data_IF_888907522791
#
_entry.id   IF_888907522791
#
_cell.length_a   1.000
_cell.length_b   1.000
_cell.length_c   1.000
_cell.angle_alpha   90.00
_cell.angle_beta   90.00
_cell.angle_gamma   90.00
#
_symmetry.space_group_name_H-M   'P 1'
#
loop_
_entity.id
_entity.type
_entity.pdbx_description
1 polymer ?
#
# COMPACT_ATOMS: atom_id res chain seq x y z
N UNK A 1 -68.55 17.24 7.47
CA UNK A 1 -68.70 18.51 7.69
C UNK A 1 -68.76 19.05 6.13
N UNK A 2 -69.41 20.19 6.30
CA UNK A 2 -70.29 19.93 5.09
C UNK A 2 -69.25 21.41 4.43
N UNK A 3 -69.18 20.34 2.45
CA UNK A 3 -68.42 21.58 1.61
C UNK A 3 -69.94 22.26 0.97
N UNK A 4 -70.38 23.45 1.16
CA UNK A 4 -71.31 23.97 0.51
C UNK A 4 -70.56 23.88 -0.94
N UNK A 5 -71.30 23.52 -1.91
CA UNK A 5 -71.29 23.60 -3.43
C UNK A 5 -71.94 25.10 -3.22
N UNK A 6 -70.92 26.30 -3.86
CA UNK A 6 -71.06 27.44 -4.29
C UNK A 6 -72.23 26.95 -5.42
N UNK A 7 -72.98 27.25 -6.15
CA UNK A 7 -73.33 27.73 -7.78
C UNK A 7 -72.55 27.83 -8.61
N UNK A 8 -72.28 27.47 -9.26
CA UNK A 8 -71.46 28.02 -11.14
C UNK A 8 -72.93 29.14 -11.24
N UNK A 9 -72.09 30.47 -11.16
CA UNK A 9 -72.51 31.77 -12.20
C UNK A 9 -72.02 32.01 -13.06
N UNK A 10 -72.85 31.70 -14.44
CA UNK A 10 -72.20 31.78 -15.78
C UNK A 10 -71.18 33.28 -15.97
N UNK A 11 -71.95 34.22 -15.06
CA UNK A 11 -71.19 35.85 -15.47
C UNK A 11 -70.24 36.38 -15.32
N UNK A 12 -69.56 35.05 -14.20
CA UNK A 12 -68.07 35.46 -13.60
C UNK A 12 -67.50 33.88 -13.92
N UNK A 13 -66.86 33.78 -15.24
CA UNK A 13 -65.95 32.48 -15.47
C UNK A 13 -65.19 32.32 -14.43
N UNK A 14 -64.73 31.40 -13.55
CA UNK A 14 -63.56 30.89 -12.51
C UNK A 14 -62.18 30.94 -13.40
N UNK A 15 -61.57 31.73 -12.81
CA UNK A 15 -60.06 32.41 -13.67
C UNK A 15 -59.14 31.82 -12.97
N UNK A 16 -58.46 30.36 -13.32
CA UNK A 16 -57.29 30.12 -12.50
C UNK A 16 -55.82 31.05 -12.97
N UNK A 17 -55.60 32.04 -12.18
CA UNK A 17 -54.16 33.02 -12.25
C UNK A 17 -53.12 31.92 -11.92
N UNK A 18 -52.70 31.36 -12.69
CA UNK A 18 -51.17 30.74 -12.37
C UNK A 18 -50.36 31.77 -12.06
N UNK A 19 -49.98 31.74 -10.78
CA UNK A 19 -48.98 32.87 -10.48
C UNK A 19 -47.59 32.23 -10.91
N UNK A 20 -47.34 33.45 -11.92
CA UNK A 20 -46.03 33.17 -12.50
C UNK A 20 -45.21 33.49 -11.63
N UNK A 21 -44.21 32.68 -10.82
CA UNK A 21 -43.21 32.75 -10.01
C UNK A 21 -42.21 33.95 -10.40
N UNK A 22 -42.61 35.24 -10.14
CA UNK A 22 -41.73 36.03 -10.35
C UNK A 22 -39.90 35.92 -10.62
N UNK A 23 -39.28 36.29 -11.68
CA UNK A 23 -38.09 35.90 -11.58
C UNK A 23 -37.37 36.75 -10.45
N UNK A 24 -37.38 37.65 -9.94
CA UNK A 24 -36.57 37.64 -8.78
C UNK A 24 -36.58 36.99 -7.77
N UNK A 25 -37.52 36.12 -7.35
CA UNK A 25 -38.07 35.22 -6.43
C UNK A 25 -37.65 34.10 -6.66
N UNK A 26 -37.68 33.62 -7.82
CA UNK A 26 -37.22 32.11 -8.44
C UNK A 26 -35.72 32.66 -7.99
N UNK A 27 -34.95 33.77 -8.98
CA UNK A 27 -33.41 34.04 -8.52
C UNK A 27 -33.09 34.22 -7.47
N UNK A 28 -33.87 34.59 -6.01
CA UNK A 28 -33.38 34.58 -5.00
C UNK A 28 -33.11 33.04 -4.33
N UNK A 29 -34.37 32.43 -4.43
CA UNK A 29 -34.08 31.25 -4.47
C UNK A 29 -33.48 30.50 -4.57
N UNK A 30 -32.90 30.16 -5.72
CA UNK A 30 -31.95 29.18 -6.43
C UNK A 30 -30.70 30.34 -6.18
N UNK A 31 -30.20 31.31 -5.93
CA UNK A 31 -28.97 31.71 -5.24
C UNK A 31 -29.04 31.09 -3.67
N UNK A 32 -29.94 31.20 -2.85
CA UNK A 32 -29.36 30.50 -1.57
C UNK A 32 -29.75 29.43 -1.62
N UNK A 33 -30.34 28.50 -2.72
CA UNK A 33 -30.13 26.80 -2.61
C UNK A 33 -29.07 27.02 -3.20
N UNK A 34 -27.99 27.09 -4.20
CA UNK A 34 -26.92 27.25 -4.55
C UNK A 34 -26.16 27.33 -3.20
N UNK A 35 -25.66 28.36 -2.85
CA UNK A 35 -25.03 29.22 -1.83
C UNK A 35 -25.24 28.20 -0.38
N UNK A 36 -26.60 27.60 0.04
CA UNK A 36 -26.44 26.37 1.02
C UNK A 36 -26.08 25.20 0.60
N UNK A 37 -25.84 24.55 -0.93
CA UNK A 37 -25.12 23.80 -1.45
C UNK A 37 -24.04 23.72 -1.05
N UNK A 38 -23.17 24.33 -1.19
CA UNK A 38 -21.54 25.06 -1.65
C UNK A 38 -21.28 25.04 -0.45
N UNK A 39 -22.05 25.65 0.85
CA UNK A 39 -21.68 25.62 2.71
C UNK A 39 -21.28 24.20 2.77
N UNK A 40 -22.55 23.60 2.51
CA UNK A 40 -22.53 22.01 2.84
C UNK A 40 -21.46 21.43 2.41
N UNK A 41 -20.81 21.67 0.72
CA UNK A 41 -20.08 21.11 0.24
C UNK A 41 -18.45 21.47 1.20
N UNK A 42 -18.45 22.67 1.31
CA UNK A 42 -17.27 23.23 2.40
C UNK A 42 -17.34 22.73 3.62
N UNK A 43 -17.67 22.50 4.48
CA UNK A 43 -18.44 21.60 5.50
C UNK A 43 -18.03 20.12 5.70
N UNK A 44 -18.61 19.46 4.80
CA UNK A 44 -18.25 18.03 4.49
C UNK A 44 -16.56 17.79 3.78
N UNK A 45 -16.17 18.72 3.46
CA UNK A 45 -14.35 18.62 2.69
C UNK A 45 -13.75 18.60 4.00
N UNK A 46 -13.67 19.82 4.92
CA UNK A 46 -13.48 19.82 6.29
C UNK A 46 -13.36 19.13 7.17
N UNK A 47 -15.01 18.09 7.41
CA UNK A 47 -14.92 16.97 8.12
C UNK A 47 -14.52 15.95 7.23
N UNK A 48 -14.22 15.70 6.40
CA UNK A 48 -13.63 14.49 5.76
C UNK A 48 -12.15 14.60 5.89
N UNK A 49 -11.46 15.82 6.25
CA UNK A 49 -10.31 16.07 6.53
C UNK A 49 -9.69 15.54 8.31
N UNK A 50 -11.30 16.29 9.28
CA UNK A 50 -10.81 16.20 10.29
C UNK A 50 -11.19 14.62 10.91
N UNK A 51 -11.83 13.69 10.11
CA UNK A 51 -12.24 12.20 10.00
C UNK A 51 -10.75 11.84 9.31
N UNK A 52 -9.90 11.87 8.71
CA UNK A 52 -9.13 11.00 8.32
C UNK A 52 -9.07 10.36 7.23
N UNK A 53 -10.23 10.35 6.81
CA UNK A 53 -10.81 9.47 5.88
C UNK A 53 -10.67 10.07 4.26
N UNK A 54 -10.17 11.46 3.78
CA UNK A 54 -9.35 11.89 2.53
C UNK A 54 -7.91 12.16 2.78
N UNK A 55 -7.29 11.14 3.15
CA UNK A 55 -5.62 10.73 2.67
C UNK A 55 -5.73 10.03 1.02
N UNK A 56 -5.84 10.81 0.29
CA UNK A 56 -5.93 10.52 -1.17
C UNK A 56 -5.40 9.13 -1.49
N UNK A 57 -5.71 8.25 -2.31
CA UNK A 57 -5.25 6.84 -2.90
C UNK A 57 -3.97 6.94 -3.01
N UNK A 58 -3.08 6.41 -1.95
CA UNK A 58 -1.48 6.19 -2.07
C UNK A 58 -2.03 4.30 -2.39
N UNK A 59 -1.98 4.53 -3.58
CA UNK A 59 -1.81 2.80 -3.94
C UNK A 59 -0.79 1.70 -2.62
N UNK A 60 -1.73 1.14 -2.69
CA UNK A 60 -0.86 0.64 -1.41
C UNK A 60 0.44 -0.29 -2.42
N UNK A 61 1.63 0.12 -1.84
CA UNK A 61 2.65 -0.05 -2.08
C UNK A 61 2.42 -2.06 -0.94
N UNK A 62 2.26 -3.47 -1.74
CA UNK A 62 2.01 -4.22 -0.99
C UNK A 62 3.02 -3.76 0.38
N UNK A 63 3.23 -3.95 1.27
CA UNK A 63 4.44 -3.26 2.49
C UNK A 63 4.80 -4.92 2.34
N UNK A 64 6.40 -4.95 1.41
CA UNK A 64 6.98 -6.21 1.58
C UNK A 64 7.05 -7.00 3.11
N UNK A 65 6.42 -7.60 3.62
CA UNK A 65 6.39 -7.91 4.79
C UNK A 65 7.56 -9.09 4.96
N UNK A 66 8.28 -8.92 6.35
CA UNK A 66 9.44 -9.59 6.29
C UNK A 66 9.11 -11.03 6.88
N UNK A 67 9.41 -12.04 6.37
CA UNK A 67 8.43 -13.60 6.87
C UNK A 67 9.87 -14.41 7.39
N UNK A 68 9.35 -15.15 8.81
CA UNK A 68 9.76 -15.93 9.70
C UNK A 68 10.36 -17.20 8.78
N UNK A 69 11.41 -17.21 8.15
CA UNK A 69 11.62 -19.06 7.41
C UNK A 69 11.89 -20.31 8.90
N UNK A 70 11.46 -21.00 8.47
CA UNK A 70 11.09 -22.07 8.93
C UNK A 70 12.45 -23.43 8.92
N UNK A 71 13.07 -22.58 7.49
CA UNK A 71 14.08 -23.65 6.96
C UNK A 71 15.28 -23.88 7.51
N UNK A 72 16.07 -24.99 7.63
CA UNK A 72 17.85 -25.05 8.32
C UNK A 72 18.16 -25.53 7.09
N UNK A 73 19.79 -25.63 7.63
CA UNK A 73 20.77 -26.66 6.68
C UNK A 73 20.28 -27.73 6.32
N UNK A 74 20.06 -28.43 8.03
CA UNK A 74 19.12 -30.02 7.44
C UNK A 74 17.74 -30.06 6.65
N UNK A 75 17.35 -29.46 6.08
CA UNK A 75 16.55 -29.32 4.56
C UNK A 75 16.83 -29.06 3.27
N UNK A 76 18.45 -28.64 3.18
CA UNK A 76 19.17 -28.59 2.39
C UNK A 76 20.24 -30.15 1.87
N UNK A 77 19.94 -30.92 0.89
CA UNK A 77 21.01 -31.78 0.52
C UNK A 77 21.83 -31.98 -0.32
N UNK A 78 23.01 -32.28 -0.54
CA UNK A 78 23.64 -32.08 -1.70
C UNK A 78 24.56 -31.24 -2.17
N UNK A 79 24.79 -30.47 -1.06
CA UNK A 79 25.19 -28.56 -1.48
C UNK A 79 26.78 -28.34 -0.63
N UNK A 80 27.11 -29.25 0.29
CA UNK A 80 28.06 -29.73 1.60
C UNK A 80 28.98 -28.13 0.90
N UNK A 81 29.73 -28.02 -0.21
CA UNK A 81 30.74 -27.01 -0.46
C UNK A 81 30.15 -25.42 -0.33
N UNK A 82 28.92 -25.23 -0.62
CA UNK A 82 27.97 -23.99 -0.92
C UNK A 82 27.87 -23.63 1.02
N UNK A 83 27.56 -25.11 1.23
CA UNK A 83 27.23 -24.76 2.86
C UNK A 83 28.22 -24.09 3.87
N UNK A 84 29.39 -24.72 3.77
CA UNK A 84 30.36 -24.54 4.49
C UNK A 84 30.74 -23.15 4.15
N UNK A 85 30.81 -22.42 3.03
CA UNK A 85 31.02 -21.27 2.25
C UNK A 85 30.21 -20.16 2.97
N UNK A 86 28.34 -20.42 3.37
CA UNK A 86 27.51 -19.95 3.56
C UNK A 86 27.30 -19.65 4.94
N UNK A 87 27.92 -20.68 6.04
CA UNK A 87 28.16 -20.89 7.49
C UNK A 87 28.63 -20.00 7.42
N UNK A 88 30.05 -19.20 7.15
CA UNK A 88 30.80 -18.01 7.94
C UNK A 88 29.52 -16.74 8.17
N UNK A 89 28.49 -17.00 6.95
CA UNK A 89 27.74 -15.56 6.65
C UNK A 89 26.30 -15.79 7.90
N UNK A 90 25.63 -16.67 8.19
CA UNK A 90 25.42 -17.25 9.41
C UNK A 90 25.91 -16.67 11.11
N UNK A 91 27.39 -17.34 10.73
CA UNK A 91 27.62 -16.93 11.90
C UNK A 91 27.93 -15.31 11.93
N UNK A 92 28.45 -14.68 10.86
CA UNK A 92 28.32 -13.21 11.18
C UNK A 92 27.02 -12.34 11.40
N UNK A 93 26.10 -13.33 11.18
CA UNK A 93 24.60 -12.62 10.93
C UNK A 93 24.38 -12.93 12.23
N UNK A 94 24.61 -13.85 12.93
CA UNK A 94 24.19 -14.11 14.84
C UNK A 94 24.99 -13.06 15.33
N UNK A 95 26.46 -12.89 15.57
CA UNK A 95 27.38 -12.33 16.16
C UNK A 95 28.06 -10.74 15.25
N UNK A 96 27.48 -9.92 15.05
CA UNK A 96 28.23 -8.87 14.09
C UNK A 96 29.21 -8.33 14.81
N UNK A 97 29.35 -7.75 15.69
CA UNK A 97 30.42 -7.42 16.85
C UNK A 97 31.72 -8.13 16.86
N UNK A 98 31.33 -9.07 16.54
CA UNK A 98 32.83 -10.13 16.47
C UNK A 98 33.49 -9.96 15.38
N UNK A 99 33.25 -9.64 14.24
CA UNK A 99 33.91 -9.14 13.00
C UNK A 99 34.05 -8.02 12.83
N UNK A 100 33.52 -7.26 13.08
CA UNK A 100 33.60 -5.59 13.10
C UNK A 100 35.09 -5.38 14.02
N UNK A 101 34.99 -5.78 15.61
CA UNK A 101 36.45 -5.86 16.27
C UNK A 101 37.55 -6.52 15.59
N UNK A 102 37.41 -7.38 14.49
CA UNK A 102 38.78 -7.65 14.07
C UNK A 102 38.94 -6.73 12.64
N UNK A 103 38.28 -6.30 12.33
CA UNK A 103 38.03 -5.24 11.27
C UNK A 103 37.87 -6.20 10.01
N UNK A 104 36.95 -7.16 10.24
CA UNK A 104 36.41 -7.78 9.02
C UNK A 104 34.96 -6.92 8.14
N UNK A 105 35.07 -6.70 7.34
CA UNK A 105 33.73 -6.59 6.33
C UNK A 105 33.14 -7.07 6.01
N UNK A 106 31.47 -6.75 6.13
CA UNK A 106 30.49 -7.68 5.90
C UNK A 106 30.46 -7.98 4.41
N UNK A 107 30.83 -8.76 4.04
CA UNK A 107 30.00 -9.18 2.29
C UNK A 107 28.47 -9.10 2.56
N UNK A 108 28.63 -7.94 1.64
CA UNK A 108 27.29 -6.95 0.96
C UNK A 108 26.63 -7.95 0.12
N UNK A 109 26.66 -8.65 -0.42
CA UNK A 109 25.96 -9.66 -1.24
C UNK A 109 26.20 -10.67 -1.56
N UNK A 110 25.58 -12.16 -2.35
CA UNK A 110 26.06 -13.49 -2.20
C UNK A 110 25.37 -13.48 -3.43
N UNK A 111 26.16 -14.28 -4.65
CA UNK A 111 25.19 -14.49 -6.11
C UNK A 111 24.79 -16.20 -5.74
N UNK A 112 24.11 -16.64 -5.93
CA UNK A 112 23.62 -17.89 -6.07
C UNK A 112 23.43 -18.53 -7.80
N UNK A 113 24.87 -19.12 -7.93
CA UNK A 113 24.49 -19.58 -9.80
C UNK A 113 24.27 -21.21 -9.75
N UNK A 114 23.58 -21.55 -10.68
CA UNK A 114 23.40 -22.98 -11.15
C UNK A 114 22.29 -23.55 -12.04
N UNK A 115 22.36 -24.39 -12.27
CA UNK A 115 20.81 -24.97 -13.40
C UNK A 115 19.65 -24.50 -12.72
N UNK A 116 18.22 -24.79 -12.81
CA UNK A 116 17.32 -24.66 -12.47
C UNK A 116 17.33 -26.28 -11.78
N UNK A 117 16.55 -25.99 -10.33
CA UNK A 117 15.98 -26.91 -9.39
C UNK A 117 17.19 -27.28 -8.26
N UNK A 118 18.37 -26.81 -8.66
CA UNK A 118 19.61 -26.92 -7.65
C UNK A 118 19.57 -26.24 -6.21
N UNK A 119 18.33 -26.17 -5.70
CA UNK A 119 17.74 -25.33 -4.14
C UNK A 119 18.22 -24.54 -3.97
N UNK A 120 18.68 -23.29 -4.81
CA UNK A 120 19.22 -21.84 -4.80
C UNK A 120 18.47 -21.17 -3.41
N UNK A 121 16.92 -20.96 -3.86
CA UNK A 121 15.75 -20.39 -3.00
C UNK A 121 15.81 -21.28 -1.91
N UNK A 122 15.84 -22.31 -1.77
CA UNK A 122 16.22 -23.12 -0.06
C UNK A 122 16.94 -23.41 0.54
N UNK A 123 18.46 -22.87 -0.01
CA UNK A 123 19.01 -22.77 0.06
C UNK A 123 19.38 -21.15 1.08
N UNK A 124 19.13 -20.12 0.31
CA UNK A 124 18.28 -19.06 0.59
C UNK A 124 17.69 -18.50 2.25
N UNK A 125 16.32 -19.44 1.74
CA UNK A 125 15.60 -20.07 3.58
C UNK A 125 16.13 -20.49 4.67
N UNK A 126 17.13 -21.66 3.82
CA UNK A 126 17.83 -21.62 5.13
C UNK A 126 18.86 -21.07 6.03
N UNK A 127 19.72 -20.55 5.04
CA UNK A 127 20.73 -19.25 5.38
C UNK A 127 20.07 -18.48 6.83
N UNK A 128 18.78 -17.94 6.24
CA UNK A 128 17.53 -16.67 7.27
C UNK A 128 17.55 -17.83 8.29
N UNK A 129 16.95 -19.07 7.86
CA UNK A 129 16.31 -19.91 9.73
C UNK A 129 17.40 -20.36 10.05
N UNK A 130 18.58 -20.53 10.18
CA UNK A 130 20.00 -20.78 10.72
C UNK A 130 19.95 -19.55 11.54
N UNK A 131 20.31 -18.34 10.85
CA UNK A 131 20.66 -17.12 10.99
C UNK A 131 19.67 -16.50 11.84
N UNK A 132 18.07 -17.04 12.26
CA UNK A 132 17.10 -16.57 12.71
C UNK A 132 16.66 -15.16 12.82
N UNK A 133 16.90 -14.46 11.65
CA UNK A 133 16.84 -13.09 10.67
C UNK A 133 15.22 -12.98 10.42
N UNK A 134 15.22 -11.98 10.08
CA UNK A 134 13.80 -11.72 8.68
C UNK A 134 14.44 -11.81 7.60
N UNK A 135 13.64 -12.85 6.33
CA UNK A 135 14.06 -12.94 5.41
C UNK A 135 12.75 -11.75 4.63
N UNK A 136 13.15 -10.96 3.74
CA UNK A 136 12.77 -10.42 2.27
C UNK A 136 12.90 -11.13 1.24
N UNK A 137 11.97 -11.83 0.38
CA UNK A 137 11.83 -11.88 -0.59
C UNK A 137 11.03 -11.00 -2.12
N UNK A 138 11.82 -10.84 -3.29
CA UNK A 138 11.59 -10.02 -4.18
C UNK A 138 11.51 -11.36 -5.37
N UNK A 139 10.60 -11.08 -6.53
CA UNK A 139 11.24 -11.54 -8.08
C UNK A 139 11.34 -10.17 -8.26
N UNK A 140 12.35 -10.74 -9.65
CA UNK A 140 13.26 -10.20 -10.32
C UNK A 140 12.21 -9.27 -11.50
N UNK A 141 11.51 -10.56 -11.81
CA UNK A 141 10.13 -9.40 -12.50
C UNK A 141 9.36 -8.51 -12.11
N UNK A 142 9.62 -8.76 -10.85
CA UNK A 142 8.24 -7.41 -9.85
C UNK A 142 9.19 -6.49 -10.39
N UNK A 143 10.61 -6.00 -10.35
CA UNK A 143 10.93 -4.72 -10.98
C UNK A 143 11.26 -4.17 -12.30
N UNK A 144 10.76 -5.24 -13.34
CA UNK A 144 10.50 -4.87 -14.26
C UNK A 144 8.63 -4.57 -14.86
N UNK A 145 8.97 -3.21 -15.08
CA UNK A 145 7.57 -2.93 -15.33
C UNK A 145 7.26 -1.79 -16.76
N UNK A 146 5.94 -1.85 -17.21
CA UNK A 146 5.86 -0.96 -18.15
C UNK A 146 6.34 0.33 -17.76
N UNK A 147 5.70 0.43 -16.69
CA UNK A 147 6.53 2.10 -16.35
C UNK A 147 7.63 2.43 -15.68
N UNK A 148 8.19 3.67 -16.73
CA UNK A 148 9.58 4.12 -16.19
C UNK A 148 9.56 4.64 -14.98
N UNK A 149 10.45 4.34 -13.84
CA UNK A 149 10.82 4.61 -12.80
C UNK A 149 10.52 3.85 -11.88
N UNK A 150 9.44 3.34 -11.91
CA UNK A 150 8.58 2.30 -11.02
C UNK A 150 9.19 1.14 -10.01
N UNK A 151 10.17 0.71 -10.82
CA UNK A 151 11.00 -0.53 -10.70
C UNK A 151 12.12 0.20 -9.48
N UNK A 152 13.23 1.71 -10.04
CA UNK A 152 13.97 1.88 -9.17
C UNK A 152 13.35 2.15 -8.09
N UNK A 153 12.09 2.73 -7.97
CA UNK A 153 11.55 3.21 -6.75
C UNK A 153 10.93 1.96 -5.59
N UNK A 154 10.89 0.36 -6.34
CA UNK A 154 10.27 -0.39 -5.29
C UNK A 154 12.03 -1.27 -4.78
N UNK A 155 12.82 -0.91 -5.86
CA UNK A 155 13.74 -1.46 -4.83
C UNK A 155 14.52 -0.55 -4.17
N UNK A 156 14.77 0.67 -4.13
CA UNK A 156 14.98 1.72 -2.77
C UNK A 156 13.49 1.55 -1.95
N UNK A 157 12.22 1.25 -2.08
CA UNK A 157 11.51 0.68 -0.79
C UNK A 157 12.05 -0.51 -0.29
N UNK A 158 11.94 -1.25 -0.86
CA UNK A 158 12.53 -2.48 -0.28
C UNK A 158 13.80 -2.66 0.63
N UNK A 159 14.88 -2.10 0.39
CA UNK A 159 15.74 -1.93 0.90
C UNK A 159 15.88 -0.72 2.00
N UNK A 160 14.70 0.19 2.03
CA UNK A 160 14.44 1.05 2.87
C UNK A 160 13.50 0.58 3.98
N UNK A 161 12.76 -0.48 3.76
CA UNK A 161 12.08 -1.59 4.92
C UNK A 161 13.34 -2.38 5.46
N UNK A 162 13.96 -3.38 4.54
CA UNK A 162 14.84 -4.07 5.42
C UNK A 162 15.94 -3.41 6.14
N UNK A 163 16.48 -2.14 5.77
CA UNK A 163 17.05 -1.76 7.01
C UNK A 163 16.32 -1.04 7.97
N UNK A 164 15.49 -0.90 8.77
CA UNK A 164 14.76 -0.97 9.57
C UNK A 164 14.52 -2.25 10.24
N UNK A 165 14.31 -3.27 10.05
CA UNK A 165 14.33 -4.51 10.43
C UNK A 165 15.70 -5.40 10.18
N UNK A 166 17.25 -4.59 10.14
CA UNK A 166 18.48 -5.21 10.58
C UNK A 166 18.77 -6.00 12.23
N UNK A 167 19.05 -7.07 11.73
CA UNK A 167 20.11 -8.12 10.64
C UNK A 167 18.81 -8.58 10.31
N UNK A 168 18.84 -8.64 9.00
CA UNK A 168 17.72 -9.42 7.82
C UNK A 168 18.67 -9.83 6.65
N UNK A 169 17.88 -10.88 6.15
CA UNK A 169 18.17 -11.19 4.56
C UNK A 169 17.53 -10.60 3.52
N UNK A 170 17.71 -10.38 2.20
CA UNK A 170 17.11 -9.62 0.92
C UNK A 170 17.52 -10.59 -0.24
N UNK A 171 16.56 -11.42 -0.49
CA UNK A 171 16.80 -12.45 -1.72
C UNK A 171 16.12 -11.80 -2.52
N UNK A 172 16.65 -11.90 -3.51
CA UNK A 172 16.02 -11.50 -4.97
C UNK A 172 15.87 -12.37 -6.03
N UNK A 173 15.39 -13.60 -6.72
CA UNK A 173 14.91 -14.46 -7.57
C UNK A 173 15.15 -13.86 -8.84
#
# INVERSE_FOLDING_TARGET
CGASAIPYDPSQPLVVAMAEPSLKTQLWRAIRAVATAYIILLGVTTVMEERGLSRGGGMQHDAVQASESTKTFKDVVGVDEAREELQEIVEFLKNPTKFTRLGGKMTKGVLLMGPPGTGKTLLAKAIAGEAGVPFFYASGSEFEEMYVGVGARRVRDLFSAAKKVAPCIVFID
#
